data_IF_796886086606
#
_entry.id   IF_796886086606
#
_cell.length_a   1.000
_cell.length_b   1.000
_cell.length_c   1.000
_cell.angle_alpha   90.00
_cell.angle_beta   90.00
_cell.angle_gamma   90.00
#
_symmetry.space_group_name_H-M   'P 1'
#
loop_
_entity.id
_entity.type
_entity.pdbx_description
1 polymer ?
#
# COMPACT_ATOMS: atom_id res chain seq x y z
N UNK A 1 -5.19 -19.34 3.37
CA UNK A 1 -4.30 -18.97 3.83
C UNK A 1 -4.15 -17.59 4.37
N UNK A 2 -3.18 -17.07 5.53
CA UNK A 2 -3.52 -15.75 6.00
C UNK A 2 -2.61 -15.10 5.23
N UNK A 3 -2.81 -13.87 4.97
CA UNK A 3 -1.95 -13.35 4.30
C UNK A 3 -0.21 -12.34 5.48
N UNK A 4 1.02 -12.70 4.69
CA UNK A 4 1.78 -12.91 5.78
C UNK A 4 1.60 -10.99 6.41
N UNK A 5 1.79 -11.16 7.51
CA UNK A 5 2.50 -9.56 8.05
C UNK A 5 3.77 -9.33 8.21
N UNK A 6 4.04 -8.12 8.03
CA UNK A 6 5.51 -7.07 8.56
C UNK A 6 5.22 -6.43 9.26
N UNK A 7 6.79 -6.15 9.51
CA UNK A 7 7.12 -4.85 10.41
C UNK A 7 6.21 -3.48 10.12
N UNK A 8 6.14 -2.22 10.41
CA UNK A 8 6.25 -1.22 9.89
C UNK A 8 7.78 -0.84 9.11
N UNK A 9 8.54 -1.15 10.06
CA UNK A 9 10.09 -1.07 9.46
C UNK A 9 10.29 -1.29 8.32
N UNK A 10 9.83 -2.64 8.27
CA UNK A 10 10.20 -3.72 7.03
C UNK A 10 9.36 -3.11 5.43
N UNK A 11 7.77 -3.01 5.68
CA UNK A 11 7.68 -2.26 5.22
C UNK A 11 7.93 -0.89 4.37
N UNK A 12 8.74 0.23 5.66
CA UNK A 12 8.94 1.50 4.99
C UNK A 12 10.55 1.21 4.03
N UNK A 13 10.82 0.45 4.42
CA UNK A 13 12.03 0.04 3.74
C UNK A 13 11.96 -0.11 2.31
N UNK A 14 11.11 -1.70 2.04
CA UNK A 14 10.65 -1.99 0.81
C UNK A 14 10.11 -1.28 -0.16
N UNK A 15 9.11 -0.16 0.82
CA UNK A 15 8.42 0.82 -0.12
C UNK A 15 9.96 2.13 -0.34
N UNK A 16 10.63 2.57 0.38
CA UNK A 16 11.81 3.25 0.05
C UNK A 16 12.47 2.91 -1.20
N UNK A 17 12.66 1.79 -1.32
CA UNK A 17 13.73 0.90 -2.35
C UNK A 17 12.67 0.44 -3.28
N UNK A 18 11.22 0.39 -3.16
CA UNK A 18 10.94 0.19 -4.81
C UNK A 18 10.60 -1.08 -4.73
N UNK A 19 10.92 -1.83 -4.18
CA UNK A 19 10.35 -3.19 -3.96
C UNK A 19 8.97 -3.59 -3.41
N UNK A 20 8.45 -2.79 -2.54
CA UNK A 20 6.74 -3.02 -2.40
C UNK A 20 6.05 -0.78 -2.66
N UNK A 21 4.56 -2.09 -3.02
CA UNK A 21 3.69 -0.52 -3.21
C UNK A 21 3.02 -0.60 -1.75
N UNK A 22 3.01 0.51 -1.09
CA UNK A 22 2.12 0.89 0.09
C UNK A 22 0.59 1.14 -0.44
N UNK A 23 -0.34 0.38 0.12
CA UNK A 23 -1.72 0.82 0.17
C UNK A 23 -2.17 0.84 0.91
N UNK A 24 -3.25 2.12 1.15
CA UNK A 24 -3.83 2.21 2.30
C UNK A 24 -4.99 1.73 1.87
N UNK A 25 -5.47 0.76 3.22
CA UNK A 25 -6.94 0.02 2.63
C UNK A 25 -8.02 0.65 3.34
N UNK A 26 -8.36 1.45 3.78
CA UNK A 26 -9.33 2.98 3.40
C UNK A 26 -10.06 2.89 2.56
N UNK A 27 -11.65 2.23 2.41
CA UNK A 27 -12.10 3.00 1.31
C UNK A 27 -12.79 4.01 1.00
N UNK A 28 -12.62 4.87 2.01
CA UNK A 28 -12.91 6.37 2.33
C UNK A 28 -11.54 7.41 1.74
N UNK A 29 -12.03 7.93 0.83
CA UNK A 29 -11.34 8.73 0.32
C UNK A 29 -10.46 9.69 1.53
N UNK A 30 -11.38 10.66 2.51
CA UNK A 30 -11.04 11.11 3.65
C UNK A 30 -10.58 11.20 4.95
N UNK A 31 -10.26 9.65 4.59
CA UNK A 31 -9.16 8.80 5.85
C UNK A 31 -8.18 9.28 5.16
N UNK A 32 -7.42 8.65 3.87
CA UNK A 32 -6.83 8.83 3.40
C UNK A 32 -6.15 10.36 3.11
N UNK A 33 -7.11 11.08 3.23
CA UNK A 33 -5.97 12.35 2.96
C UNK A 33 -5.99 12.78 4.13
N UNK A 34 -6.26 12.08 5.38
CA UNK A 34 -6.11 12.46 6.81
C UNK A 34 -5.21 12.04 7.48
N UNK A 35 -5.08 10.52 7.34
CA UNK A 35 -4.10 9.59 7.57
C UNK A 35 -2.95 8.74 6.89
N UNK A 36 -2.75 9.27 5.41
CA UNK A 36 -2.13 8.66 4.63
C UNK A 36 -0.66 8.62 5.09
N UNK A 37 0.17 7.36 5.45
CA UNK A 37 1.42 7.51 5.69
C UNK A 37 2.21 8.04 3.79
N UNK A 38 3.69 9.18 3.99
CA UNK A 38 4.55 9.36 2.66
C UNK A 38 4.78 7.64 1.89
N UNK A 39 4.25 8.00 0.84
CA UNK A 39 4.53 7.22 -0.51
C UNK A 39 3.22 5.69 -0.40
N UNK A 40 2.41 6.21 0.19
CA UNK A 40 1.20 5.53 0.10
C UNK A 40 -0.06 5.91 -1.18
N UNK A 41 -0.77 4.78 -1.53
CA UNK A 41 -1.49 4.84 -2.79
C UNK A 41 -2.61 4.84 -1.73
N UNK A 42 -3.44 5.44 -2.15
CA UNK A 42 -5.04 5.05 -1.76
C UNK A 42 -5.70 4.36 -2.64
N UNK A 43 -6.72 3.09 -2.10
CA UNK A 43 -7.05 2.24 -2.61
C UNK A 43 -7.96 2.30 -3.97
N UNK A 44 -8.31 3.34 -4.42
CA UNK A 44 -8.51 4.12 -5.46
C UNK A 44 -8.29 4.05 -6.52
N UNK A 45 -6.99 4.72 -5.93
CA UNK A 45 -5.21 4.95 -7.06
C UNK A 45 -4.91 3.11 -7.24
N UNK A 46 -5.01 2.57 -6.52
CA UNK A 46 -4.39 1.02 -6.51
C UNK A 46 -5.43 0.31 -7.36
N UNK A 47 -6.74 0.28 -7.62
CA UNK A 47 -7.44 -0.20 -7.77
C UNK A 47 -7.53 0.50 -9.66
N UNK A 48 -7.40 1.55 -10.27
CA UNK A 48 -7.52 2.42 -11.17
C UNK A 48 -6.54 1.94 -11.78
N UNK A 49 -5.18 1.21 -11.32
CA UNK A 49 -3.73 1.28 -11.52
C UNK A 49 -3.61 -0.63 -11.55
N UNK A 50 -4.50 -1.49 -11.04
CA UNK A 50 -3.89 -2.74 -11.13
C UNK A 50 -3.54 -3.07 -12.71
N UNK A 51 -4.45 -2.88 -13.51
CA UNK A 51 -3.88 -2.99 -14.79
C UNK A 51 -2.11 -3.23 -15.68
N UNK A 52 -1.88 -2.08 -15.07
CA UNK A 52 -0.52 -1.82 -14.99
C UNK A 52 0.34 -2.60 -14.10
N UNK A 53 0.54 -2.81 -12.61
CA UNK A 53 1.11 -3.56 -12.01
C UNK A 53 1.08 -4.94 -12.12
N UNK A 54 2.72 -4.96 -12.49
CA UNK A 54 3.03 -6.49 -12.30
C UNK A 54 3.27 -7.23 -11.24
N UNK A 55 2.28 -8.52 -11.39
CA UNK A 55 2.18 -9.62 -10.96
C UNK A 55 2.68 -10.26 -9.70
N UNK A 56 4.11 -9.45 -10.29
CA UNK A 56 5.56 -9.71 -9.18
C UNK A 56 5.80 -8.60 -8.51
N UNK A 57 4.88 -7.65 -8.42
CA UNK A 57 5.17 -6.15 -7.35
C UNK A 57 4.45 -6.59 -6.15
N UNK A 58 5.09 -6.46 -4.71
CA UNK A 58 4.57 -6.79 -3.24
C UNK A 58 3.60 -5.83 -3.25
N UNK A 59 2.50 -6.31 -2.18
CA UNK A 59 1.67 -5.31 -2.61
C UNK A 59 1.30 -5.61 -0.79
N UNK A 60 1.69 -4.12 -0.40
CA UNK A 60 1.80 -4.01 1.25
C UNK A 60 0.46 -2.99 2.00
N UNK A 61 -1.05 -4.15 2.52
CA UNK A 61 -1.81 -3.10 2.71
C UNK A 61 -1.89 -2.73 4.25
N UNK A 62 -2.11 -1.61 4.67
CA UNK A 62 -2.25 -0.79 6.38
C UNK A 62 -3.36 -0.07 6.03
N UNK A 63 -3.76 0.09 7.56
CA UNK A 63 -5.00 1.04 7.89
C UNK A 63 -4.34 1.45 9.16
N UNK A 64 -4.85 2.65 9.48
CA UNK A 64 -4.35 3.57 10.75
C UNK A 64 -5.25 3.19 11.67
#
# INVERSE_FOLDING_TARGET
>A
MPVPRISPAEARSKVQNGSGLLVCAYAEPEKFSQNHLEGALSRQDFEARLGEISKDTEIIFYCA
#
